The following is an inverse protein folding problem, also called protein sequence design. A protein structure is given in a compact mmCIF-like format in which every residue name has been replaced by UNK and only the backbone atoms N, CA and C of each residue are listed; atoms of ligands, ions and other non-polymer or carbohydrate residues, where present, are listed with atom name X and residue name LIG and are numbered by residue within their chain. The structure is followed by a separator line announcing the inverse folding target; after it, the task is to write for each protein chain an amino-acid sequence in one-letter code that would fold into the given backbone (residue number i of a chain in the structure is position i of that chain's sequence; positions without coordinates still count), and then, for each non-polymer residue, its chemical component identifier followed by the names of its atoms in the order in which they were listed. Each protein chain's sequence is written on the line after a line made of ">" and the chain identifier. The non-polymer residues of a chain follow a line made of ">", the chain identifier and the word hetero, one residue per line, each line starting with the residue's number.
data_IF_477363166184
#
_entry.id   IF_477363166184
#
_cell.length_a   1.000
_cell.length_b   1.000
_cell.length_c   1.000
_cell.angle_alpha   90.00
_cell.angle_beta   90.00
_cell.angle_gamma   90.00
#
_symmetry.space_group_name_H-M   'P 1'
#
loop_
_entity.id
_entity.type
_entity.pdbx_description
1 polymer ?
#
# COMPACT_ATOMS: atom_id res chain seq x y z
N UNK A 1 -90.07 -36.12 -8.93
CA UNK A 1 -89.44 -37.01 -9.11
C UNK A 1 -87.75 -36.36 -9.87
N UNK A 2 -87.12 -36.26 -8.60
CA UNK A 2 -85.55 -37.44 -8.78
C UNK A 2 -84.78 -37.66 -10.38
N UNK A 3 -83.62 -36.75 -10.38
CA UNK A 3 -82.11 -37.35 -9.60
C UNK A 3 -81.43 -35.99 -10.05
N UNK A 4 -80.80 -36.31 -8.98
CA UNK A 4 -79.17 -35.54 -9.66
C UNK A 4 -78.08 -36.33 -9.78
N UNK A 5 -77.38 -36.35 -11.10
CA UNK A 5 -76.10 -36.89 -11.17
C UNK A 5 -75.13 -35.79 -11.44
N UNK A 6 -73.65 -35.76 -10.48
CA UNK A 6 -72.96 -35.30 -10.70
C UNK A 6 -71.52 -36.01 -11.00
N UNK A 7 -70.87 -36.39 -11.85
CA UNK A 7 -69.97 -37.11 -12.08
C UNK A 7 -68.56 -36.45 -12.54
N UNK A 8 -67.42 -36.27 -11.76
CA UNK A 8 -66.48 -35.84 -12.01
C UNK A 8 -65.66 -36.51 -13.47
N UNK A 9 -65.04 -35.86 -14.32
CA UNK A 9 -63.83 -37.08 -15.05
C UNK A 9 -62.37 -35.83 -14.25
N UNK A 10 -61.62 -36.24 -13.85
CA UNK A 10 -60.40 -35.78 -13.76
C UNK A 10 -59.60 -36.97 -14.24
N UNK A 11 -59.11 -36.63 -15.30
CA UNK A 11 -58.20 -37.85 -16.10
C UNK A 11 -57.29 -37.07 -16.97
N UNK A 12 -56.60 -35.98 -16.70
CA UNK A 12 -55.78 -35.32 -17.34
C UNK A 12 -54.27 -36.24 -17.34
N UNK A 13 -54.42 -37.05 -18.55
CA UNK A 13 -53.17 -37.60 -18.89
C UNK A 13 -52.24 -37.47 -20.01
N UNK A 14 -51.51 -36.07 -20.04
CA UNK A 14 -50.59 -35.79 -21.06
C UNK A 14 -49.21 -35.76 -20.26
N UNK A 15 -48.88 -36.86 -20.47
CA UNK A 15 -47.28 -37.30 -20.21
C UNK A 15 -46.78 -38.30 -21.49
N UNK A 16 -46.31 -37.17 -22.49
CA UNK A 16 -45.26 -37.60 -23.14
C UNK A 16 -44.64 -36.61 -23.89
N UNK A 17 -43.52 -36.00 -23.12
CA UNK A 17 -42.69 -34.90 -24.36
C UNK A 17 -42.04 -36.54 -24.74
N UNK A 18 -42.13 -36.69 -26.13
CA UNK A 18 -41.18 -36.56 -26.84
C UNK A 18 -39.45 -35.73 -26.96
N UNK A 19 -38.60 -36.28 -26.42
CA UNK A 19 -37.05 -35.48 -26.14
C UNK A 19 -36.82 -35.15 -27.97
N UNK A 20 -36.67 -34.07 -28.11
CA UNK A 20 -36.21 -34.04 -29.70
C UNK A 20 -34.91 -35.14 -30.22
N UNK A 21 -35.32 -35.93 -30.87
CA UNK A 21 -33.76 -36.62 -31.23
C UNK A 21 -32.45 -36.27 -32.47
N UNK A 22 -32.24 -35.11 -32.36
CA UNK A 22 -31.00 -34.28 -31.85
C UNK A 22 -32.18 -32.88 -32.43
N UNK A 23 -30.91 -31.66 -31.51
CA UNK A 23 -30.89 -30.69 -31.40
C UNK A 23 -29.14 -30.67 -31.96
N UNK A 24 -28.80 -30.50 -33.41
CA UNK A 24 -27.60 -30.28 -33.63
C UNK A 24 -27.09 -29.54 -33.03
N UNK A 25 -25.83 -28.87 -32.17
CA UNK A 25 -25.86 -27.67 -31.43
C UNK A 25 -25.54 -26.98 -33.03
N UNK A 26 -26.50 -25.83 -32.83
CA UNK A 26 -26.76 -24.62 -34.09
C UNK A 26 -26.57 -23.29 -33.59
N UNK A 27 -25.25 -23.34 -32.17
CA UNK A 27 -24.87 -21.69 -32.21
C UNK A 27 -23.79 -21.76 -32.34
N UNK A 28 -23.01 -21.19 -33.69
CA UNK A 28 -21.95 -20.91 -33.61
C UNK A 28 -21.56 -19.78 -32.87
N UNK A 29 -21.32 -20.24 -31.29
CA UNK A 29 -20.94 -19.32 -30.26
C UNK A 29 -20.14 -20.18 -29.55
N UNK A 30 -18.94 -19.47 -29.36
CA UNK A 30 -18.17 -20.31 -27.91
C UNK A 30 -18.48 -20.49 -26.91
N UNK A 31 -18.41 -21.51 -26.47
CA UNK A 31 -18.95 -22.30 -25.74
C UNK A 31 -18.67 -21.55 -24.01
N UNK A 32 -17.23 -21.36 -23.45
CA UNK A 32 -16.61 -20.79 -22.91
C UNK A 32 -16.71 -18.53 -22.77
N UNK A 33 -17.02 -18.23 -23.79
CA UNK A 33 -17.82 -17.05 -23.84
C UNK A 33 -19.52 -17.12 -23.74
N UNK A 34 -19.86 -17.80 -23.90
CA UNK A 34 -21.56 -17.93 -23.51
C UNK A 34 -21.59 -18.23 -21.90
N UNK A 35 -20.81 -18.89 -21.05
CA UNK A 35 -20.19 -19.30 -19.75
C UNK A 35 -20.13 -17.69 -19.50
N UNK A 36 -18.74 -16.82 -19.89
CA UNK A 36 -18.41 -15.85 -18.96
C UNK A 36 -19.66 -14.92 -19.63
N UNK A 37 -20.15 -14.47 -20.70
CA UNK A 37 -21.24 -13.57 -20.61
C UNK A 37 -22.61 -13.67 -19.39
N UNK A 38 -22.64 -14.98 -19.14
CA UNK A 38 -24.17 -15.39 -18.15
C UNK A 38 -23.55 -14.95 -16.94
N UNK A 39 -21.90 -15.21 -16.69
CA UNK A 39 -21.80 -14.96 -15.31
C UNK A 39 -21.58 -13.17 -15.10
N UNK A 40 -21.23 -12.42 -16.26
CA UNK A 40 -20.89 -11.24 -16.34
C UNK A 40 -22.73 -10.60 -16.13
N UNK A 41 -23.43 -11.32 -16.80
CA UNK A 41 -25.16 -10.64 -16.23
C UNK A 41 -24.90 -11.28 -14.96
N UNK A 42 -24.77 -12.55 -14.61
CA UNK A 42 -24.63 -12.61 -12.97
C UNK A 42 -24.24 -11.56 -11.94
N UNK A 43 -23.38 -11.06 -12.33
CA UNK A 43 -22.43 -9.98 -11.68
C UNK A 43 -23.31 -8.65 -11.64
N UNK A 44 -23.83 -8.19 -12.51
CA UNK A 44 -24.84 -7.17 -12.92
C UNK A 44 -25.79 -7.28 -11.87
N UNK A 45 -26.38 -8.52 -12.13
CA UNK A 45 -27.60 -8.72 -11.10
C UNK A 45 -27.05 -8.75 -9.52
N UNK A 46 -25.60 -8.46 -9.16
CA UNK A 46 -25.39 -8.74 -7.90
C UNK A 46 -25.58 -10.44 -7.50
N UNK A 47 -25.56 -10.96 -8.11
CA UNK A 47 -25.71 -12.76 -8.31
C UNK A 47 -24.31 -13.20 -7.85
N UNK A 48 -23.78 -12.92 -6.89
CA UNK A 48 -21.90 -13.01 -6.91
C UNK A 48 -21.52 -14.30 -6.71
N UNK A 49 -22.23 -15.20 -5.65
CA UNK A 49 -22.01 -16.80 -5.59
C UNK A 49 -22.45 -17.31 -7.15
N UNK A 50 -23.31 -17.07 -7.35
CA UNK A 50 -24.02 -17.55 -9.10
C UNK A 50 -23.07 -17.24 -10.16
N UNK A 51 -22.71 -16.27 -10.03
CA UNK A 51 -21.43 -15.81 -11.34
C UNK A 51 -20.36 -16.54 -10.82
N UNK A 52 -19.56 -16.86 -9.14
CA UNK A 52 -18.33 -16.97 -9.36
C UNK A 52 -18.59 -18.58 -9.82
N UNK A 53 -19.31 -19.44 -9.10
CA UNK A 53 -19.65 -20.48 -9.74
C UNK A 53 -19.40 -21.08 -11.55
N UNK A 54 -20.34 -19.74 -11.88
CA UNK A 54 -20.08 -20.15 -13.70
C UNK A 54 -19.04 -19.90 -13.95
N UNK A 55 -17.88 -19.20 -13.47
CA UNK A 55 -16.33 -18.59 -13.89
C UNK A 55 -15.71 -19.48 -13.58
N UNK A 56 -15.87 -19.91 -12.29
CA UNK A 56 -15.00 -21.35 -12.31
C UNK A 56 -15.02 -22.61 -13.09
N UNK A 57 -16.86 -22.80 -13.19
CA UNK A 57 -16.52 -23.62 -14.05
C UNK A 57 -15.99 -22.97 -15.45
N UNK A 58 -15.84 -22.49 -15.96
CA UNK A 58 -15.30 -21.98 -17.41
C UNK A 58 -14.01 -21.98 -16.99
N UNK A 59 -12.93 -21.89 -16.31
CA UNK A 59 -11.83 -21.87 -15.64
C UNK A 59 -11.29 -23.45 -15.65
N UNK A 60 -11.81 -24.61 -15.31
CA UNK A 60 -12.01 -25.45 -14.89
C UNK A 60 -12.12 -26.55 -16.25
N UNK A 61 -13.19 -25.89 -17.05
CA UNK A 61 -13.39 -26.49 -18.60
C UNK A 61 -12.15 -26.28 -19.62
N UNK A 62 -12.44 -24.78 -19.92
CA UNK A 62 -11.44 -24.13 -20.35
C UNK A 62 -10.65 -23.15 -19.68
N UNK A 63 -9.60 -24.05 -19.51
CA UNK A 63 -7.94 -22.88 -19.16
C UNK A 63 -7.70 -21.97 -19.79
N UNK A 64 -7.24 -22.70 -21.58
CA UNK A 64 -6.87 -22.09 -22.22
C UNK A 64 -8.13 -20.95 -22.95
N UNK A 65 -8.95 -20.73 -22.25
CA UNK A 65 -9.51 -19.48 -23.27
C UNK A 65 -9.60 -18.13 -23.05
N UNK A 66 -9.49 -17.18 -23.97
CA UNK A 66 -8.97 -16.24 -24.10
C UNK A 66 -10.14 -15.37 -22.87
N UNK A 67 -10.84 -15.84 -22.21
CA UNK A 67 -11.60 -14.93 -21.33
C UNK A 67 -10.69 -15.68 -19.59
N UNK A 68 -9.89 -16.34 -19.59
CA UNK A 68 -9.49 -17.60 -19.03
C UNK A 68 -9.28 -16.27 -17.41
N UNK A 69 -8.31 -15.28 -18.16
CA UNK A 69 -7.32 -13.99 -17.65
C UNK A 69 -8.38 -13.19 -17.05
N UNK A 70 -9.52 -12.89 -17.38
CA UNK A 70 -10.59 -11.68 -17.07
C UNK A 70 -11.92 -12.54 -16.43
N UNK A 71 -11.88 -13.65 -16.37
CA UNK A 71 -13.02 -14.83 -15.94
C UNK A 71 -12.02 -15.10 -14.30
N UNK A 72 -10.85 -14.87 -13.87
CA UNK A 72 -9.68 -14.94 -12.70
C UNK A 72 -10.19 -13.52 -12.22
N UNK A 73 -10.09 -12.42 -13.23
CA UNK A 73 -9.88 -10.83 -12.52
C UNK A 73 -12.06 -11.08 -11.99
N UNK A 74 -12.51 -11.15 -12.65
CA UNK A 74 -14.44 -11.19 -12.27
C UNK A 74 -14.61 -12.25 -11.21
N UNK A 75 -13.77 -12.50 -10.91
CA UNK A 75 -14.26 -13.64 -9.60
C UNK A 75 -13.99 -12.56 -8.30
N UNK A 76 -12.47 -11.78 -8.14
CA UNK A 76 -11.91 -11.23 -7.18
C UNK A 76 -13.08 -9.65 -7.36
N UNK A 77 -13.40 -9.89 -8.53
CA UNK A 77 -14.18 -8.09 -8.33
C UNK A 77 -15.56 -8.49 -7.76
N UNK A 78 -15.90 -10.10 -7.87
CA UNK A 78 -17.34 -10.05 -7.24
C UNK A 78 -17.35 -10.34 -5.63
N UNK A 79 -16.39 -10.77 -5.24
CA UNK A 79 -15.74 -10.86 -3.49
C UNK A 79 -15.95 -9.35 -3.31
N UNK A 80 -15.04 -8.47 -4.06
CA UNK A 80 -14.89 -6.97 -3.95
C UNK A 80 -16.38 -6.11 -3.74
N UNK A 81 -16.67 -6.73 -4.53
CA UNK A 81 -18.27 -6.00 -4.64
C UNK A 81 -19.61 -6.15 -3.84
N UNK A 82 -19.18 -7.68 -3.33
CA UNK A 82 -20.37 -8.39 -2.24
C UNK A 82 -19.64 -7.61 -1.32
N UNK A 83 -18.75 -7.56 -0.67
CA UNK A 83 -17.88 -6.62 0.47
C UNK A 83 -17.89 -7.35 1.71
N UNK A 84 -18.07 -7.14 2.54
CA UNK A 84 -18.28 -7.50 4.32
C UNK A 84 -16.39 -8.15 4.65
N UNK A 85 -16.31 -8.13 5.68
CA UNK A 85 -15.11 -8.30 5.97
C UNK A 85 -14.33 -10.28 5.15
N UNK A 86 -15.28 -11.22 4.93
CA UNK A 86 -15.13 -12.25 4.47
C UNK A 86 -15.07 -12.17 3.18
N UNK A 87 -16.21 -11.12 2.24
CA UNK A 87 -15.46 -11.11 1.15
C UNK A 87 -14.15 -10.14 0.35
N UNK A 88 -14.43 -9.23 1.27
CA UNK A 88 -13.04 -8.75 1.46
C UNK A 88 -11.14 -9.08 1.21
N UNK A 89 -11.73 -9.94 2.49
CA UNK A 89 -10.28 -11.44 2.67
C UNK A 89 -10.24 -12.00 1.38
N UNK A 90 -12.01 -12.59 1.10
CA UNK A 90 -11.48 -13.45 -0.19
C UNK A 90 -10.79 -12.72 -1.52
N UNK A 91 -11.76 -11.66 -1.52
CA UNK A 91 -10.86 -10.63 -3.11
C UNK A 91 -9.61 -10.25 -3.02
N UNK A 92 -8.94 -9.74 -1.76
CA UNK A 92 -7.50 -9.58 -1.03
C UNK A 92 -6.86 -11.36 -2.03
N UNK A 93 -7.00 -12.47 -2.13
CA UNK A 93 -6.22 -13.57 -2.39
C UNK A 93 -6.52 -13.88 -3.61
N UNK A 94 -7.54 -13.61 -4.25
CA UNK A 94 -8.25 -13.65 -5.91
C UNK A 94 -7.22 -12.76 -6.29
N UNK A 95 -6.99 -11.35 -5.89
CA UNK A 95 -6.36 -10.28 -6.40
C UNK A 95 -5.14 -10.88 -6.48
N UNK A 96 -4.61 -10.96 -5.78
CA UNK A 96 -2.99 -11.62 -5.36
C UNK A 96 -2.50 -12.59 -6.35
N UNK A 97 -3.19 -13.60 -6.47
CA UNK A 97 -3.11 -14.67 -7.21
C UNK A 97 -3.45 -14.34 -8.85
N UNK A 98 -4.62 -13.29 -9.25
CA UNK A 98 -4.27 -12.46 -10.49
C UNK A 98 -3.09 -11.82 -10.94
N UNK A 99 -2.43 -10.90 -9.85
CA UNK A 99 -1.16 -10.54 -10.02
C UNK A 99 -0.10 -11.57 -10.16
N UNK A 100 -0.20 -12.83 -9.25
CA UNK A 100 0.89 -13.77 -9.63
C UNK A 100 0.84 -14.75 -10.54
N UNK A 101 -0.37 -14.52 -11.41
CA UNK A 101 -0.67 -15.57 -12.35
C UNK A 101 -0.27 -14.77 -13.36
N UNK A 102 -0.63 -13.48 -13.70
CA UNK A 102 -0.93 -12.67 -14.80
C UNK A 102 -0.08 -11.02 -14.63
N UNK A 103 1.03 -11.19 -14.33
CA UNK A 103 1.92 -9.91 -14.33
C UNK A 103 1.95 -8.67 -15.02
N UNK A 104 1.78 -9.35 -16.71
CA UNK A 104 2.41 -8.60 -17.76
C UNK A 104 1.01 -7.71 -18.30
N UNK A 105 0.11 -8.36 -17.70
CA UNK A 105 -1.31 -7.46 -18.15
C UNK A 105 -1.88 -5.92 -17.46
N UNK A 106 -2.45 -5.83 -18.45
CA UNK A 106 -2.73 -3.90 -18.05
C UNK A 106 -3.51 -3.93 -16.50
N UNK A 107 -4.01 -5.15 -16.14
CA UNK A 107 -5.24 -5.26 -15.20
C UNK A 107 -4.58 -5.46 -13.88
N UNK A 108 -2.80 -6.05 -13.84
CA UNK A 108 -2.52 -6.15 -13.07
C UNK A 108 -2.06 -5.30 -12.17
N UNK A 109 -2.34 -4.18 -12.17
CA UNK A 109 -1.85 -2.64 -12.10
C UNK A 109 -3.44 -2.32 -11.26
N UNK A 110 -4.55 -2.62 -12.11
CA UNK A 110 -6.13 -2.58 -11.65
C UNK A 110 -5.60 -3.38 -9.78
N UNK A 111 -5.81 -4.49 -10.21
CA UNK A 111 -5.68 -5.60 -9.31
C UNK A 111 -4.92 -5.21 -7.68
N UNK A 112 -3.63 -4.58 -8.04
CA UNK A 112 -2.83 -4.25 -6.99
C UNK A 112 -3.52 -2.81 -6.24
N UNK A 113 -3.78 -1.83 -7.27
CA UNK A 113 -4.78 -1.40 -6.61
C UNK A 113 -5.84 -1.57 -5.79
N UNK A 114 -6.37 -2.44 -6.22
CA UNK A 114 -7.94 -3.12 -4.85
C UNK A 114 -7.22 -3.37 -3.82
N UNK A 115 -5.67 -4.46 -4.52
CA UNK A 115 -5.30 -4.80 -2.92
C UNK A 115 -4.91 -3.80 -1.98
N UNK A 116 -4.74 -2.65 -2.45
CA UNK A 116 -4.16 -1.56 -1.41
C UNK A 116 -5.55 -0.51 -0.88
N UNK A 117 -6.32 -0.84 -1.52
CA UNK A 117 -7.60 -0.30 -1.46
C UNK A 117 -8.70 -1.01 -0.27
N UNK A 118 -8.55 -2.45 -0.18
CA UNK A 118 -9.12 -3.35 0.77
C UNK A 118 -8.24 -2.89 1.76
N UNK A 119 -6.90 -2.66 2.11
CA UNK A 119 -6.40 -2.13 3.20
C UNK A 119 -6.70 -1.12 3.62
N UNK A 120 -7.31 0.15 2.38
CA UNK A 120 -7.20 1.40 2.64
C UNK A 120 -8.54 2.11 3.33
N UNK A 121 -9.32 0.65 2.88
CA UNK A 121 -10.90 0.65 3.47
C UNK A 121 -10.63 0.22 4.82
N UNK A 122 -9.65 -0.80 5.50
CA UNK A 122 -9.87 -1.36 6.44
C UNK A 122 -9.32 -0.55 7.66
N UNK A 123 -8.53 0.57 7.16
CA UNK A 123 -7.72 1.48 8.23
C UNK A 123 -9.00 2.23 9.48
N UNK A 124 -8.46 2.08 10.27
CA UNK A 124 -9.04 2.43 11.42
C UNK A 124 -8.69 3.95 12.18
N UNK A 125 -8.64 4.28 12.96
CA UNK A 125 -8.77 5.68 13.83
C UNK A 125 -6.84 5.35 14.09
N UNK A 126 -6.27 6.51 14.22
CA UNK A 126 -4.81 6.66 14.64
C UNK A 126 -4.67 5.62 15.88
N UNK A 127 -5.60 5.92 17.01
CA UNK A 127 -5.35 5.50 18.33
C UNK A 127 -5.25 3.86 18.24
N UNK A 128 -5.76 3.29 17.21
CA UNK A 128 -6.01 1.93 17.31
C UNK A 128 -5.38 1.10 16.70
N UNK A 129 -5.52 0.08 16.24
CA UNK A 129 -4.06 -1.11 15.44
C UNK A 129 -3.99 -0.21 14.01
N UNK A 130 -2.65 -0.22 14.17
CA UNK A 130 -2.30 0.77 12.34
C UNK A 130 -2.25 -0.65 11.57
N UNK A 131 -2.49 -2.18 11.71
CA UNK A 131 -2.06 -3.39 10.71
C UNK A 131 -2.74 -2.98 9.76
N UNK A 132 -3.67 -2.42 9.49
CA UNK A 132 -4.54 -2.54 7.89
C UNK A 132 -3.64 -0.90 7.22
N UNK A 133 -3.42 0.22 8.19
CA UNK A 133 -2.72 1.03 7.19
C UNK A 133 -1.60 0.92 7.32
N UNK A 134 -0.44 -0.14 7.95
CA UNK A 134 0.87 -0.50 7.57
C UNK A 134 0.69 -1.27 6.08
N UNK A 135 -0.46 -2.26 6.17
CA UNK A 135 -0.61 -3.22 4.63
C UNK A 135 -0.82 -2.11 3.79
N UNK A 136 -1.64 -1.16 4.01
CA UNK A 136 -1.82 -0.22 3.00
C UNK A 136 -0.75 0.45 2.65
N UNK A 137 -0.24 1.00 2.81
CA UNK A 137 1.30 1.89 3.02
C UNK A 137 2.48 1.07 1.92
N UNK A 138 2.12 -0.56 2.57
CA UNK A 138 3.60 -0.76 1.39
C UNK A 138 2.01 -1.63 -0.04
N UNK A 139 1.09 -1.87 -0.02
CA UNK A 139 0.56 -2.23 -0.59
C UNK A 139 0.62 -0.80 -2.27
N UNK A 140 0.26 0.06 -1.72
CA UNK A 140 0.63 1.33 -2.36
C UNK A 140 1.82 1.61 -2.63
N UNK A 141 2.75 1.37 -1.82
CA UNK A 141 4.24 1.35 -2.91
C UNK A 141 4.75 -0.04 -3.48
N UNK A 142 4.02 -0.84 -3.17
CA UNK A 142 4.44 -1.81 -4.33
C UNK A 142 3.94 -1.19 -5.69
N UNK A 143 2.41 -0.64 -5.50
CA UNK A 143 2.00 -0.57 -6.85
C UNK A 143 2.91 0.54 -7.44
N UNK A 144 3.41 1.45 -6.57
CA UNK A 144 4.03 3.09 -7.32
C UNK A 144 5.26 2.13 -8.16
N UNK A 145 5.91 1.32 -7.44
CA UNK A 145 7.00 1.03 -7.47
C UNK A 145 6.74 -0.26 -8.69
N UNK A 146 5.66 -0.93 -8.75
CA UNK A 146 5.99 -1.72 -10.16
C UNK A 146 5.02 -1.71 -11.49
N UNK A 147 4.20 -0.79 -10.98
CA UNK A 147 3.23 0.15 -12.34
C UNK A 147 3.60 1.80 -12.02
N UNK A 148 4.73 2.16 -12.25
CA UNK A 148 4.88 3.32 -12.27
C UNK A 148 3.89 4.64 -13.36
N UNK A 149 3.78 3.94 -14.65
CA UNK A 149 2.81 4.50 -15.54
C UNK A 149 1.46 4.21 -15.39
N UNK A 150 0.95 4.24 -14.38
CA UNK A 150 -0.65 3.04 -14.15
C UNK A 150 -1.29 4.38 -14.64
N UNK A 151 -2.58 4.65 -15.13
CA UNK A 151 -3.52 5.54 -14.54
C UNK A 151 -3.95 5.72 -13.40
N UNK A 152 -3.63 4.43 -12.07
CA UNK A 152 -4.17 4.93 -10.50
C UNK A 152 -2.65 6.01 -10.07
N UNK A 153 -1.76 5.98 -10.68
CA UNK A 153 -0.77 6.68 -9.96
C UNK A 153 -0.47 7.86 -9.10
N UNK A 154 -1.36 8.76 -9.80
CA UNK A 154 -1.71 9.81 -9.02
C UNK A 154 -2.96 9.73 -7.45
N UNK A 155 -3.96 8.54 -8.10
CA UNK A 155 -4.71 8.22 -7.18
C UNK A 155 -4.00 7.43 -5.60
N UNK A 156 -3.10 6.30 -6.28
CA UNK A 156 -2.25 5.88 -4.86
C UNK A 156 -0.91 6.68 -4.61
N UNK A 157 -0.70 7.49 -5.14
CA UNK A 157 -0.02 8.38 -4.16
C UNK A 157 -0.47 9.48 -2.88
N UNK A 158 -2.18 9.89 -3.48
CA UNK A 158 -3.03 10.72 -2.66
C UNK A 158 -3.49 9.37 -1.69
N UNK A 159 -3.58 8.19 -2.15
CA UNK A 159 -3.78 7.31 -1.17
C UNK A 159 -2.35 6.93 -0.06
N UNK A 160 -1.78 7.10 -0.54
CA UNK A 160 -0.25 6.96 0.29
C UNK A 160 0.05 8.00 1.42
N UNK A 161 -0.14 9.41 0.52
CA UNK A 161 -0.13 10.60 1.29
C UNK A 161 -0.97 10.49 2.80
N UNK A 162 -2.90 9.61 2.92
CA UNK A 162 -3.55 9.73 3.69
C UNK A 162 -3.31 8.48 4.51
N UNK A 163 -2.42 7.49 3.98
CA UNK A 163 -2.35 6.64 4.92
C UNK A 163 -0.69 6.66 5.69
N UNK A 164 -0.16 7.66 5.25
CA UNK A 164 0.83 7.97 5.99
C UNK A 164 0.92 8.80 7.22
N UNK A 165 -0.25 9.94 6.87
CA UNK A 165 -0.83 10.69 8.06
C UNK A 165 -1.18 10.62 9.01
N UNK A 166 -2.17 9.16 8.78
CA UNK A 166 -2.77 8.33 9.52
C UNK A 166 -1.51 7.60 11.29
N UNK A 167 -0.72 7.08 9.93
CA UNK A 167 0.63 6.41 10.41
C UNK A 167 1.40 7.31 11.83
N UNK A 168 1.57 8.60 10.79
CA UNK A 168 2.34 9.37 11.96
C UNK A 168 1.40 9.75 12.65
N UNK A 169 0.17 10.32 12.71
CA UNK A 169 -0.44 10.64 14.10
C UNK A 169 -0.69 9.96 14.93
N UNK A 170 -0.84 8.78 14.21
CA UNK A 170 -0.87 8.00 15.66
C UNK A 170 0.48 7.79 16.35
N UNK A 171 1.82 8.01 15.58
CA UNK A 171 2.89 7.82 16.19
C UNK A 171 3.24 9.55 17.45
N UNK A 172 2.65 10.44 16.84
CA UNK A 172 2.18 11.78 17.22
C UNK A 172 1.40 11.57 18.36
N UNK A 173 0.63 11.14 18.51
CA UNK A 173 -0.59 11.15 19.77
C UNK A 173 -0.01 10.13 20.84
N UNK A 174 0.31 9.56 20.77
CA UNK A 174 1.41 8.65 21.59
C UNK A 174 2.49 9.45 22.55
N UNK A 175 3.90 10.07 21.55
CA UNK A 175 4.55 11.25 21.59
C UNK A 175 4.18 11.94 22.79
N UNK A 176 3.27 13.19 21.71
CA UNK A 176 2.32 13.90 22.98
C UNK A 176 1.81 13.67 24.32
N UNK A 177 1.38 12.15 24.32
CA UNK A 177 0.94 11.87 25.60
C UNK A 177 1.84 11.98 26.68
N UNK A 178 3.06 11.40 25.84
CA UNK A 178 4.40 11.16 26.85
C UNK A 178 5.05 12.56 27.28
N UNK A 179 5.22 13.07 26.38
CA UNK A 179 5.64 14.46 26.37
C UNK A 179 5.03 15.53 27.37
N UNK A 180 3.90 15.41 27.62
CA UNK A 180 2.82 16.32 28.51
C UNK A 180 3.15 15.46 29.95
N UNK A 181 3.19 14.37 29.81
CA UNK A 181 3.56 13.41 31.17
C UNK A 181 4.97 13.93 31.90
N UNK A 182 6.27 14.32 30.92
CA UNK A 182 7.26 14.52 30.90
C UNK A 182 8.57 12.99 30.80
N UNK A 183 7.37 11.90 30.31
CA UNK A 183 8.83 10.95 30.09
C UNK A 183 9.14 11.20 28.94
N UNK A 184 10.56 12.07 28.68
CA UNK A 184 11.20 12.03 27.52
C UNK A 184 11.58 11.04 26.53
N UNK A 185 12.04 10.07 27.94
CA UNK A 185 12.92 8.72 27.06
C UNK A 185 11.85 7.94 26.31
N UNK A 186 10.37 8.03 26.56
CA UNK A 186 9.07 7.44 25.71
C UNK A 186 9.02 8.50 24.20
N UNK A 187 8.78 9.72 24.49
CA UNK A 187 9.16 10.59 23.44
C UNK A 187 9.87 10.31 22.01
N UNK A 188 10.93 10.74 22.43
CA UNK A 188 12.43 10.23 21.61
C UNK A 188 11.86 9.50 20.66
N UNK A 189 11.88 7.94 21.08
CA UNK A 189 12.14 6.61 19.80
C UNK A 189 10.95 7.62 18.80
N UNK A 190 9.58 7.20 19.24
CA UNK A 190 8.43 7.72 18.60
C UNK A 190 8.42 9.20 17.33
N UNK A 191 8.89 10.10 17.70
CA UNK A 191 9.10 10.98 17.56
C UNK A 191 10.42 11.13 15.93
N UNK A 192 11.78 10.51 16.70
CA UNK A 192 12.22 10.37 16.02
C UNK A 192 11.74 9.51 14.68
N UNK A 193 11.23 8.21 14.94
CA UNK A 193 10.14 7.34 13.81
C UNK A 193 9.77 8.27 12.84
N UNK A 194 8.82 9.42 13.42
CA UNK A 194 7.65 9.98 13.03
C UNK A 194 8.71 10.46 11.78
N UNK A 195 9.57 11.52 12.19
CA UNK A 195 10.42 12.82 11.60
C UNK A 195 11.12 12.18 10.33
N UNK A 196 11.90 11.16 10.77
CA UNK A 196 12.46 10.08 9.80
C UNK A 196 11.44 9.63 9.06
N UNK A 197 10.53 8.72 9.06
CA UNK A 197 9.92 8.09 8.24
C UNK A 197 8.63 8.81 7.26
N UNK A 198 7.78 9.64 7.91
CA UNK A 198 6.97 10.76 7.56
C UNK A 198 6.88 12.19 7.78
N UNK A 199 8.28 12.41 6.56
CA UNK A 199 8.34 13.90 6.67
C UNK A 199 7.19 14.76 6.22
N UNK A 200 6.18 14.67 5.11
CA UNK A 200 5.00 15.17 4.75
C UNK A 200 4.46 14.81 5.44
N UNK A 201 4.10 14.60 6.90
CA UNK A 201 3.40 14.78 8.03
C UNK A 201 3.00 16.23 8.48
N UNK A 202 1.67 16.61 8.64
CA UNK A 202 0.73 17.79 8.65
C UNK A 202 1.32 18.34 9.83
N UNK A 203 1.41 18.10 10.68
CA UNK A 203 2.67 18.43 12.09
C UNK A 203 3.70 17.86 12.09
N UNK A 204 4.83 18.15 11.43
CA UNK A 204 5.60 17.70 11.25
C UNK A 204 6.69 19.17 11.81
N UNK A 205 6.21 19.78 11.58
CA UNK A 205 6.77 20.99 12.44
C UNK A 205 6.60 20.94 14.06
N UNK A 206 5.29 20.70 14.92
CA UNK A 206 5.10 20.73 15.80
C UNK A 206 5.81 18.94 16.45
N UNK A 207 5.92 18.49 15.62
CA UNK A 207 6.51 16.65 15.90
C UNK A 207 8.13 16.97 16.14
N UNK A 208 8.68 18.10 15.05
CA UNK A 208 10.35 18.42 15.10
C UNK A 208 10.47 18.78 16.51
N UNK A 209 9.66 20.01 17.05
CA UNK A 209 9.69 20.95 17.76
C UNK A 209 9.71 20.35 19.11
N UNK A 210 8.52 19.40 19.72
CA UNK A 210 8.58 18.53 20.43
C UNK A 210 9.62 17.92 20.74
N UNK A 211 10.29 17.16 19.58
CA UNK A 211 11.24 15.97 19.95
C UNK A 211 12.53 16.92 20.21
N UNK A 212 13.34 17.88 19.66
CA UNK A 212 13.49 19.06 20.09
C UNK A 212 13.96 19.44 21.36
N UNK A 213 12.59 19.70 22.25
CA UNK A 213 11.95 20.17 23.53
C UNK A 213 12.47 19.16 24.30
N UNK A 214 12.35 18.02 24.04
CA UNK A 214 12.49 16.47 24.56
C UNK A 214 13.83 16.42 25.14
N UNK A 215 14.26 16.33 24.23
CA UNK A 215 16.20 16.34 23.76
C UNK A 215 16.61 16.94 24.78
N UNK A 216 16.11 18.17 24.86
CA UNK A 216 16.93 19.62 25.92
C UNK A 216 16.41 19.32 27.14
N UNK A 217 15.17 18.82 27.35
CA UNK A 217 14.73 17.96 28.51
C UNK A 217 15.84 16.76 29.11
N UNK A 218 16.32 16.25 28.46
CA UNK A 218 16.59 14.96 29.03
C UNK A 218 17.78 15.15 29.19
N UNK A 219 18.34 16.48 29.35
CA UNK A 219 19.72 16.43 29.69
C UNK A 219 20.91 16.96 28.63
N UNK A 220 21.95 17.46 29.08
CA UNK A 220 23.20 18.22 28.19
C UNK A 220 23.69 16.55 27.13
N UNK A 221 24.00 15.85 27.73
CA UNK A 221 24.42 14.78 26.61
C UNK A 221 23.27 14.52 25.72
N UNK A 222 22.25 14.52 25.58
CA UNK A 222 21.01 14.55 24.47
C UNK A 222 20.48 15.53 23.53
N UNK A 223 20.97 16.90 24.52
CA UNK A 223 20.44 18.62 24.09
C UNK A 223 21.16 19.00 22.80
N UNK A 224 22.84 18.10 22.89
CA UNK A 224 23.41 18.20 21.54
C UNK A 224 22.81 17.92 20.48
N UNK A 225 21.91 17.10 20.19
CA UNK A 225 21.30 16.55 19.33
C UNK A 225 20.18 17.42 18.69
N UNK A 226 19.74 18.41 19.73
CA UNK A 226 18.45 19.01 19.45
C UNK A 226 18.68 19.68 18.50
N UNK A 227 19.58 20.58 18.25
CA UNK A 227 19.53 21.05 16.89
C UNK A 227 19.55 20.99 15.41
N UNK A 228 20.29 20.07 14.65
CA UNK A 228 19.28 19.56 13.41
C UNK A 228 17.97 19.39 13.49
N UNK A 229 17.57 19.16 14.19
CA UNK A 229 15.64 19.02 14.76
C UNK A 229 15.06 20.41 15.02
N UNK A 230 15.61 21.37 15.14
CA UNK A 230 14.89 23.39 14.94
C UNK A 230 15.46 23.68 13.42
N UNK A 231 16.69 23.45 13.19
CA UNK A 231 17.45 23.73 11.69
C UNK A 231 16.06 22.89 10.68
N UNK A 232 15.94 22.19 10.93
CA UNK A 232 14.58 21.14 10.05
C UNK A 232 13.51 21.73 9.98
N UNK A 233 13.10 22.40 11.04
CA UNK A 233 12.00 23.29 11.27
C UNK A 233 11.88 24.53 10.44
N UNK A 234 12.90 25.40 10.32
CA UNK A 234 13.34 26.58 9.78
C UNK A 234 13.50 26.23 8.02
N UNK A 235 14.30 25.18 7.50
CA UNK A 235 14.59 25.15 6.20
C UNK A 235 13.27 24.33 5.84
N UNK A 236 12.31 23.44 6.15
CA UNK A 236 11.45 22.40 5.65
C UNK A 236 10.03 23.12 5.85
N UNK A 237 9.96 23.96 6.95
CA UNK A 237 8.73 24.11 6.79
C UNK A 237 8.53 25.52 7.56
N UNK A 238 8.98 26.32 6.65
CA UNK A 238 9.58 27.98 7.32
C UNK A 238 8.15 28.74 7.59
N UNK A 239 6.57 28.42 6.96
CA UNK A 239 5.36 29.00 7.41
C UNK A 239 4.56 28.28 8.61
N UNK A 240 5.95 26.93 9.41
CA UNK A 240 4.93 26.78 10.57
C UNK A 240 5.14 27.52 11.88
N UNK A 241 3.87 26.90 12.34
CA UNK A 241 4.09 27.79 13.91
C UNK A 241 5.12 27.76 14.48
N UNK A 242 6.13 26.94 15.15
CA UNK A 242 7.31 26.42 15.74
C UNK A 242 8.45 27.44 15.02
N UNK A 243 8.81 28.02 14.33
CA UNK A 243 9.60 28.42 13.15
C UNK A 243 10.25 30.03 14.18
N UNK A 244 9.99 30.72 14.64
CA UNK A 244 10.07 31.74 15.41
C UNK A 244 11.19 31.01 16.75
N UNK A 245 10.32 30.32 17.40
CA UNK A 245 10.63 29.47 18.77
C UNK A 245 12.05 28.74 17.91
N UNK A 246 11.69 27.78 16.99
CA UNK A 246 12.65 26.91 16.21
C UNK A 246 14.41 28.01 16.44
N UNK A 247 13.96 29.57 15.87
CA UNK A 247 15.35 30.57 15.81
C UNK A 247 15.64 30.52 17.31
N UNK A 248 14.99 30.52 18.15
CA UNK A 248 14.66 31.43 19.28
C UNK A 248 16.10 30.00 19.87
N UNK A 249 15.53 28.64 19.96
CA UNK A 249 15.90 27.46 20.49
C UNK A 249 17.53 27.31 19.84
N UNK A 250 17.82 27.39 19.13
CA UNK A 250 18.86 27.44 17.90
C UNK A 250 20.56 28.47 18.29
N UNK A 251 19.72 29.64 18.54
CA UNK A 251 20.03 31.20 19.07
C UNK A 251 20.89 30.41 21.06
N UNK A 252 19.86 30.30 21.34
CA UNK A 252 19.94 29.49 22.79
C UNK A 252 20.83 28.53 22.92
N UNK A 253 20.81 27.86 21.85
CA UNK A 253 22.33 26.63 21.86
C UNK A 253 23.41 26.83 21.12
N UNK A 254 23.63 28.28 20.60
CA UNK A 254 24.67 28.71 19.97
C UNK A 254 25.23 28.40 18.55
N UNK A 255 23.94 27.92 17.89
CA UNK A 255 23.81 27.31 16.68
C UNK A 255 23.81 28.06 15.39
N UNK A 256 23.75 28.35 14.52
CA UNK A 256 23.86 29.40 13.43
C UNK A 256 22.56 28.96 12.76
N UNK A 257 21.50 30.10 12.77
CA UNK A 257 20.03 30.51 11.86
C UNK A 257 20.25 29.80 10.85
N UNK A 258 20.00 28.64 9.89
CA UNK A 258 20.04 27.72 8.49
C UNK A 258 18.94 28.98 7.51
N UNK A 259 19.01 29.38 6.43
CA UNK A 259 18.33 29.55 5.52
C UNK A 259 16.98 29.03 5.22
N UNK A 260 15.70 28.94 5.00
CA UNK A 260 14.46 28.72 4.67
C UNK A 260 15.21 27.74 3.07
N UNK A 261 14.46 27.20 3.07
CA UNK A 261 14.30 26.31 1.68
C UNK A 261 13.05 27.09 0.47
N UNK A 262 13.87 27.32 -0.07
CA UNK A 262 12.63 28.46 -1.51
C UNK A 262 11.81 27.35 -2.19
N UNK A 263 11.98 25.86 -2.29
CA UNK A 263 11.17 25.02 -2.36
C UNK A 263 9.91 24.81 -1.66
N UNK A 264 10.50 24.40 -0.41
CA UNK A 264 9.44 24.42 1.04
C UNK A 264 8.46 25.52 1.01
N UNK A 265 9.30 26.53 0.65
CA UNK A 265 8.28 28.06 0.55
C UNK A 265 7.21 27.91 -0.46
N UNK A 266 7.57 27.37 -1.39
CA UNK A 266 6.65 27.27 -2.64
C UNK A 266 5.56 26.25 -2.65
N UNK A 267 6.02 25.21 -1.94
CA UNK A 267 4.97 23.97 -1.39
C UNK A 267 4.22 24.62 -0.24
N UNK A 268 4.31 24.93 0.86
CA UNK A 268 3.06 25.53 1.64
C UNK A 268 2.60 26.83 1.47
N UNK A 269 2.95 27.39 0.60
CA UNK A 269 2.26 28.91 0.11
C UNK A 269 0.89 27.83 -0.71
N UNK A 270 1.63 27.46 -2.34
CA UNK A 270 0.73 26.67 -2.46
C UNK A 270 -0.21 25.37 -1.83
N UNK A 271 -0.32 25.03 -0.88
CA UNK A 271 -0.54 24.16 0.11
C UNK A 271 -1.58 24.76 1.04
N UNK A 272 -1.47 25.93 1.87
CA UNK A 272 -2.31 26.66 2.19
C UNK A 272 -3.36 27.41 1.55
N UNK A 273 -2.92 27.71 0.24
CA UNK A 273 -3.86 28.58 -0.80
C UNK A 273 -5.20 27.60 -1.28
N UNK A 274 -4.86 26.47 -1.16
CA UNK A 274 -5.62 25.26 -2.05
C UNK A 274 -5.91 24.37 -0.39
N UNK A 275 -5.91 24.51 0.69
CA UNK A 275 -6.06 23.44 1.58
C UNK A 275 -7.76 23.92 2.10
N UNK A 276 -8.36 23.14 2.06
CA UNK A 276 -9.81 23.52 2.81
C UNK A 276 -9.62 23.07 3.90
N UNK A 277 -9.91 23.91 5.29
CA UNK A 277 -10.13 24.07 6.52
C UNK A 277 -11.01 23.23 6.92
N UNK A 278 -11.13 21.94 7.66
CA UNK A 278 -11.96 21.08 8.11
C UNK A 278 -13.01 22.33 8.75
N UNK A 279 -14.27 21.99 8.92
CA UNK A 279 -15.28 23.46 9.33
C UNK A 279 -15.45 22.86 11.07
N UNK A 280 -16.05 23.63 11.72
CA UNK A 280 -15.91 23.66 13.05
C UNK A 280 -17.50 21.88 13.29
N UNK A 281 -18.23 21.98 12.34
CA UNK A 281 -19.27 20.70 11.81
C UNK A 281 -18.29 19.39 12.17
N UNK A 282 -17.43 19.86 11.00
CA UNK A 282 -16.91 18.11 10.69
C UNK A 282 -15.78 17.46 11.42
N UNK A 283 -15.83 18.21 13.07
CA UNK A 283 -14.72 18.08 13.72
C UNK A 283 -15.90 17.10 14.62
N UNK A 284 -16.77 17.57 15.38
CA UNK A 284 -18.11 17.14 16.21
C UNK A 284 -18.71 15.30 15.18
N UNK A 285 -18.69 15.49 13.72
CA UNK A 285 -18.92 14.36 13.28
C UNK A 285 -17.96 13.09 13.30
N UNK A 286 -16.81 13.70 12.74
CA UNK A 286 -15.52 12.73 13.17
C UNK A 286 -15.17 11.69 14.63
N UNK A 287 -16.16 11.73 15.62
CA UNK A 287 -16.20 11.43 16.50
C UNK A 287 -17.02 9.84 16.38
N UNK A 288 -18.09 9.72 15.31
CA UNK A 288 -19.00 8.80 15.17
C UNK A 288 -18.68 7.99 14.29
N UNK A 289 -17.29 8.11 13.41
CA UNK A 289 -17.31 6.95 12.16
C UNK A 289 -16.03 6.18 12.66
N UNK A 290 -15.73 5.36 12.36
CA UNK A 290 -14.96 4.49 12.44
C UNK A 290 -13.48 4.52 11.80
N UNK A 291 -13.69 5.76 10.56
CA UNK A 291 -12.79 5.84 9.89
C UNK A 291 -11.74 6.96 10.05
N UNK A 292 -10.47 6.76 9.60
CA UNK A 292 -9.62 8.00 10.45
C UNK A 292 -10.04 8.89 9.67
N UNK A 293 -9.62 10.66 9.99
CA UNK A 293 -10.10 11.88 9.46
C UNK A 293 -9.06 11.97 8.46
N UNK A 294 -8.72 11.94 6.93
CA UNK A 294 -7.35 12.01 6.15
C UNK A 294 -7.59 13.82 5.48
N UNK A 295 -8.14 14.28 5.83
CA UNK A 295 -8.47 15.18 4.60
C UNK A 295 -7.34 16.33 5.54
N UNK A 296 -6.25 16.46 6.86
CA UNK A 296 -4.64 17.03 6.35
C UNK A 296 -4.01 16.38 5.69
N UNK A 297 -4.17 15.50 4.66
CA UNK A 297 -2.96 14.94 3.64
C UNK A 297 -4.01 15.45 2.25
N UNK A 298 -5.23 15.58 1.93
CA UNK A 298 -5.55 15.92 0.84
C UNK A 298 -5.18 17.29 0.24
N UNK A 299 -4.90 17.88 0.82
CA UNK A 299 -4.49 19.56 0.33
C UNK A 299 -2.76 19.28 0.60
N UNK A 300 -1.81 18.27 0.46
CA UNK A 300 -0.99 18.23 0.36
C UNK A 300 0.15 17.95 -0.82
N UNK A 301 0.83 18.39 -1.97
CA UNK A 301 1.23 18.40 -2.92
C UNK A 301 3.12 17.12 -2.69
N UNK A 302 3.44 17.07 -1.72
CA UNK A 302 4.69 16.41 -1.33
C UNK A 302 4.35 14.94 -1.73
N UNK A 303 5.58 14.40 -2.22
CA UNK A 303 5.59 13.25 -2.65
C UNK A 303 5.50 12.22 -1.23
N UNK A 304 4.73 11.07 -1.53
CA UNK A 304 4.84 10.20 -0.43
C UNK A 304 6.21 9.27 -0.39
N UNK A 305 6.45 9.01 0.85
CA UNK A 305 7.65 8.54 1.62
C UNK A 305 7.38 6.95 0.46
N UNK A 306 8.54 6.08 -0.33
CA UNK A 306 8.51 5.10 -0.62
C UNK A 306 9.55 4.39 -0.25
N UNK A 307 10.13 4.62 0.69
CA UNK A 307 11.03 3.34 2.14
C UNK A 307 9.92 3.09 2.82
N UNK A 308 10.14 1.54 2.21
CA UNK A 308 9.13 0.23 2.96
C UNK A 308 9.32 -0.13 4.34
N UNK A 309 8.73 -0.90 4.78
CA UNK A 309 9.24 -1.10 6.40
C UNK A 309 10.55 -1.93 6.53
N UNK A 310 11.66 -1.72 6.68
CA UNK A 310 12.22 -2.55 7.55
C UNK A 310 11.90 -3.04 8.62
N UNK A 311 11.88 -4.11 9.12
CA UNK A 311 11.75 -4.37 10.61
C UNK A 311 12.54 -3.61 11.22
N UNK A 312 11.77 -2.86 12.47
CA UNK A 312 11.47 -1.72 13.67
C UNK A 312 13.17 -1.63 13.67
N UNK A 313 14.37 -0.90 13.22
CA UNK A 313 15.83 -1.02 13.65
C UNK A 313 15.48 -1.13 15.11
N UNK A 314 15.68 -2.26 16.15
CA UNK A 314 16.37 -2.21 17.14
C UNK A 314 17.64 -1.89 17.09
N UNK A 315 17.62 -0.39 17.89
CA UNK A 315 18.87 0.26 17.91
C UNK A 315 20.24 -0.57 17.62
N UNK A 316 20.88 -0.22 16.61
CA UNK A 316 21.87 -0.34 16.84
C UNK A 316 23.09 0.12 17.81
N UNK A 317 23.21 0.11 18.93
CA UNK A 317 24.43 0.12 20.09
C UNK A 317 25.51 -0.04 19.47
N UNK A 318 26.16 0.57 18.62
CA UNK A 318 27.67 0.16 18.90
C UNK A 318 28.12 0.31 20.24
N UNK A 319 28.05 -0.57 21.02
CA UNK A 319 29.42 -0.82 21.87
C UNK A 319 30.16 -1.92 22.04
N UNK A 320 31.35 -1.69 21.41
CA UNK A 320 32.07 -2.49 21.49
C UNK A 320 32.75 -2.86 22.99
N UNK A 321 32.37 -4.06 22.89
CA UNK A 321 33.45 -4.74 24.41
C UNK A 321 33.96 -6.07 24.08
N UNK A 322 35.12 -6.12 24.76
CA UNK A 322 36.09 -7.18 24.23
C UNK A 322 35.65 -8.53 24.95
N UNK A 323 35.80 -9.59 24.67
CA UNK A 323 35.68 -11.00 24.88
C UNK A 323 36.20 -11.14 26.17
N UNK A 324 36.09 -12.53 27.46
CA UNK A 324 37.17 -13.37 27.45
C UNK A 324 36.48 -14.58 27.50
N UNK A 325 37.18 -15.49 26.97
CA UNK A 325 37.74 -16.70 27.07
C UNK A 325 37.05 -18.14 27.63
N UNK A 326 36.49 -18.95 26.65
CA UNK A 326 36.80 -19.94 26.96
C UNK A 326 36.34 -21.50 27.92
N UNK A 327 36.84 -23.21 28.24
CA UNK A 327 37.14 -23.93 26.77
C UNK A 327 35.93 -24.82 26.33
N UNK A 328 36.18 -25.46 25.30
CA UNK A 328 36.60 -26.69 24.50
C UNK A 328 35.66 -27.86 25.35
N UNK A 329 34.89 -28.43 24.09
CA UNK A 329 34.72 -29.81 23.58
C UNK A 329 34.62 -30.19 22.66
N UNK A 330 35.07 -31.58 21.99
CA UNK A 330 35.58 -31.97 20.60
C UNK A 330 34.44 -32.80 20.12
N UNK A 331 34.62 -32.04 18.63
CA UNK A 331 34.08 -33.56 17.58
C UNK A 331 34.71 -33.55 16.49
N UNK A 332 36.00 -34.15 16.29
CA UNK A 332 36.49 -34.32 14.76
C UNK A 332 35.61 -34.80 14.09
N UNK A 333 35.71 -34.14 12.58
CA UNK A 333 34.92 -34.80 11.56
C UNK A 333 36.07 -34.35 10.21
N UNK A 334 35.83 -34.58 9.32
CA UNK A 334 37.64 -34.54 8.54
C UNK A 334 36.94 -33.92 7.70
N UNK A 335 37.77 -32.78 6.65
CA UNK A 335 37.53 -32.09 5.80
C UNK A 335 37.22 -32.55 4.42
N UNK A 336 36.57 -31.94 3.71
CA UNK A 336 36.72 -31.77 2.29
C UNK A 336 36.47 -30.01 1.57
N UNK A 337 37.46 -29.24 1.14
CA UNK A 337 37.09 -28.16 1.28
C UNK A 337 37.24 -28.41 -0.32
N UNK A 338 36.38 -27.71 -1.24
CA UNK A 338 35.82 -27.26 -2.52
C UNK A 338 36.64 -25.56 -2.68
N UNK A 339 37.31 -25.59 -3.18
CA UNK A 339 37.76 -24.33 -3.29
C UNK A 339 37.16 -23.80 -4.69
N UNK A 340 36.64 -22.76 -5.38
CA UNK A 340 36.08 -22.59 -6.34
C UNK A 340 36.51 -20.75 -6.83
N UNK A 341 37.73 -21.16 -7.80
CA UNK A 341 37.96 -19.84 -8.24
C UNK A 341 37.36 -19.37 -9.26
N UNK A 342 37.07 -18.04 -9.06
CA UNK A 342 36.46 -17.35 -10.53
C UNK A 342 37.05 -16.90 -11.79
N UNK A 343 36.82 -17.27 -12.45
CA UNK A 343 37.52 -17.43 -14.41
C UNK A 343 36.94 -15.89 -14.11
N UNK A 344 38.29 -15.52 -14.58
CA UNK A 344 38.11 -13.88 -15.11
C UNK A 344 37.36 -13.79 -16.92
N UNK A 345 36.89 -12.78 -17.68
CA UNK A 345 35.99 -12.66 -18.88
C UNK A 345 37.12 -12.74 -19.75
N UNK A 346 36.77 -12.96 -21.11
CA UNK A 346 37.94 -13.21 -22.23
C UNK A 346 37.78 -11.89 -23.14
N UNK A 347 39.08 -11.29 -23.38
CA UNK A 347 39.48 -10.68 -24.19
C UNK A 347 38.48 -10.29 -26.06
N UNK A 348 38.69 -8.98 -25.85
CA UNK A 348 38.09 -8.82 -27.81
C UNK A 348 39.19 -9.24 -29.06
N UNK A 349 38.18 -9.87 -30.09
CA UNK A 349 38.96 -9.63 -30.98
C UNK A 349 39.99 -8.79 -31.57
N UNK A 350 40.35 -9.02 -32.29
CA UNK A 350 41.42 -8.12 -32.90
C UNK A 350 41.14 -7.24 -33.99
N UNK A 351 41.20 -6.05 -34.51
CA UNK A 351 40.33 -5.20 -35.44
C UNK A 351 41.35 -5.40 -37.18
N UNK A 352 40.64 -5.55 -38.23
CA UNK A 352 41.37 -5.75 -39.10
C UNK A 352 41.73 -4.31 -40.00
N UNK A 353 42.26 -4.91 -40.34
CA UNK A 353 43.44 -3.91 -41.56
C UNK A 353 42.10 -3.11 -42.84
N UNK A 354 42.97 -1.65 -43.02
CA UNK A 354 42.41 -0.74 -43.85
C UNK A 354 42.60 -1.13 -45.36
N UNK A 355 41.12 -1.21 -45.76
CA UNK A 355 40.58 -1.59 -47.60
C UNK A 355 41.92 -0.01 -48.54
N UNK A 356 42.71 -1.18 -49.24
CA UNK A 356 43.52 -0.01 -50.26
C UNK A 356 42.20 0.06 -51.30
N UNK A 357 42.09 1.17 -51.93
CA UNK A 357 41.51 1.53 -52.81
C UNK A 357 42.03 0.79 -54.44
N UNK A 358 41.19 0.47 -55.52
CA UNK A 358 41.66 -0.05 -56.68
C UNK A 358 42.03 1.34 -57.35
N UNK A 359 41.79 1.45 -58.24
CA UNK A 359 42.53 2.70 -59.58
C UNK A 359 41.15 2.61 -60.68
N UNK A 360 41.36 3.44 -60.82
CA UNK A 360 39.94 3.85 -62.24
C UNK A 360 40.69 3.20 -63.31
N UNK A 361 39.45 2.52 -64.28
CA UNK A 361 39.21 2.53 -65.75
C UNK A 361 37.88 2.62 -66.43
#
# INVERSE_FOLDING_TARGET
>A
MLVAVSLLGMGGCTLRRHPYETPIISNSQQPDKELFDRAMSDLEHSRFTIARLTLQTLLNTYPESEYAAKSKLAIADSWYREGGTSGLTQAEAEYRDFITFFPLMSEAAEAQMRVAMIHYRGMDKPDRDPTHARRAEQEFQKLLLNYPETPFAPLAQQRLREVQEVLAQGLYEVGRFYFLQGADGAVQPRLKELVERYPNFSQADAALHMLGRSLERSGEKTAGEAPPYYARIIRDYPLGEYVDEAKQRLTALGTPIPEPDPAAVARMTYENTHSQRPGMLDKVKGGFHRRPNVSAAQGRTGLPTMTAQGPAQAGVLSTGLAAPSSPASSQTGSSQTLVFEPLSPPAPPPADPPASSPPPR
#
